data_IF_917185413589
#
_entry.id   IF_917185413589
#
_cell.length_a   1.000
_cell.length_b   1.000
_cell.length_c   1.000
_cell.angle_alpha   90.00
_cell.angle_beta   90.00
_cell.angle_gamma   90.00
#
_symmetry.space_group_name_H-M   'P 1'
#
loop_
_entity.id
_entity.type
_entity.pdbx_description
1 polymer ?
#
# COMPACT_ATOMS: atom_id res chain seq x y z
N UNK A 1 31.48 30.00 -34.42
CA UNK A 1 30.32 29.52 -33.82
C UNK A 1 30.52 27.57 -33.87
N UNK A 2 30.43 27.87 -32.48
CA UNK A 2 31.00 26.41 -32.29
C UNK A 2 30.03 25.47 -32.16
N UNK A 3 30.02 24.36 -32.80
CA UNK A 3 29.69 23.12 -33.16
C UNK A 3 29.41 21.86 -31.97
N UNK A 4 28.55 22.34 -31.62
CA UNK A 4 27.64 21.08 -30.23
C UNK A 4 27.98 19.43 -30.47
N UNK A 5 28.53 18.87 -29.96
CA UNK A 5 28.50 17.29 -30.01
C UNK A 5 26.92 16.37 -30.29
N UNK A 6 26.34 16.31 -31.31
CA UNK A 6 25.40 15.90 -31.29
C UNK A 6 25.41 14.28 -31.21
N UNK A 7 25.93 13.65 -30.16
CA UNK A 7 25.59 12.35 -29.58
C UNK A 7 24.23 12.02 -29.57
N UNK A 8 24.68 11.48 -30.54
CA UNK A 8 23.01 10.71 -30.73
C UNK A 8 23.02 9.44 -29.17
N UNK A 9 22.43 10.20 -28.08
CA UNK A 9 22.12 9.45 -27.09
C UNK A 9 21.18 8.56 -27.83
N UNK A 10 21.29 7.70 -27.96
CA UNK A 10 20.14 6.12 -28.06
C UNK A 10 19.35 6.09 -26.52
N UNK A 11 18.04 6.78 -27.01
CA UNK A 11 17.15 6.95 -25.61
C UNK A 11 16.15 5.57 -26.19
N UNK A 12 16.92 4.56 -25.22
CA UNK A 12 15.84 3.28 -24.88
C UNK A 12 14.82 4.35 -24.75
N UNK A 13 13.73 4.26 -25.26
CA UNK A 13 12.02 4.50 -25.32
C UNK A 13 11.64 3.82 -24.24
N UNK A 14 11.98 2.85 -24.17
CA UNK A 14 11.40 1.54 -23.22
C UNK A 14 11.82 2.05 -21.70
N UNK A 15 13.31 2.72 -21.18
CA UNK A 15 13.74 3.18 -19.88
C UNK A 15 13.33 3.82 -19.77
N UNK A 16 12.64 4.68 -20.90
CA UNK A 16 12.09 6.34 -20.61
C UNK A 16 11.02 5.89 -20.09
N UNK A 17 10.32 5.17 -20.43
CA UNK A 17 8.65 4.48 -19.74
C UNK A 17 8.87 4.15 -18.55
N UNK A 18 9.91 3.21 -18.23
CA UNK A 18 10.52 2.50 -16.72
C UNK A 18 10.28 3.72 -16.13
N UNK A 19 11.14 4.53 -16.57
CA UNK A 19 11.37 6.01 -15.70
C UNK A 19 10.24 6.56 -15.08
N UNK A 20 9.35 7.12 -16.14
CA UNK A 20 7.99 7.76 -15.97
C UNK A 20 7.11 7.10 -15.02
N UNK A 21 7.05 5.97 -15.27
CA UNK A 21 6.37 4.68 -14.32
C UNK A 21 6.56 5.03 -12.75
N UNK A 22 7.87 4.98 -12.92
CA UNK A 22 8.56 4.60 -11.37
C UNK A 22 8.30 5.98 -10.97
N UNK A 23 8.44 7.01 -11.19
CA UNK A 23 8.33 8.60 -10.99
C UNK A 23 6.96 8.35 -10.66
N UNK A 24 5.61 8.20 -11.60
CA UNK A 24 4.11 8.37 -11.08
C UNK A 24 3.99 7.26 -9.76
N UNK A 25 4.76 5.95 -10.03
CA UNK A 25 4.01 5.26 -8.54
C UNK A 25 4.78 6.21 -7.11
N UNK A 26 6.16 6.44 -7.27
CA UNK A 26 6.39 7.08 -6.11
C UNK A 26 5.79 8.07 -5.76
N UNK A 27 5.27 9.40 -6.53
CA UNK A 27 4.49 10.10 -6.01
C UNK A 27 2.82 9.13 -5.38
N UNK A 28 2.58 8.41 -5.96
CA UNK A 28 1.19 7.96 -5.74
C UNK A 28 1.22 7.52 -4.19
N UNK A 29 2.67 6.64 -3.98
CA UNK A 29 2.32 6.06 -2.78
C UNK A 29 2.65 7.22 -1.64
N UNK A 30 4.17 8.19 -1.93
CA UNK A 30 4.03 9.19 -0.78
C UNK A 30 2.45 9.83 -0.66
N UNK A 31 1.31 10.09 -1.73
CA UNK A 31 -0.30 10.66 -1.50
C UNK A 31 -0.90 9.54 -0.71
N UNK A 32 -0.67 8.51 -0.93
CA UNK A 32 -1.44 7.40 0.10
C UNK A 32 -1.10 7.61 1.15
N UNK A 33 0.11 7.35 1.86
CA UNK A 33 0.69 7.49 2.93
C UNK A 33 0.22 9.05 3.51
N UNK A 34 -0.32 9.80 3.36
CA UNK A 34 -0.40 11.30 3.97
C UNK A 34 -1.70 11.21 3.72
N UNK A 35 -2.21 10.92 3.22
CA UNK A 35 -3.75 10.40 3.22
C UNK A 35 -4.36 9.18 4.20
N UNK A 36 -3.57 8.39 4.18
CA UNK A 36 -3.97 7.26 5.80
C UNK A 36 -3.51 8.01 6.67
N UNK A 37 -2.81 8.49 7.23
CA UNK A 37 -2.25 9.33 8.69
C UNK A 37 -3.64 10.09 8.23
N UNK A 38 -3.47 11.15 7.77
CA UNK A 38 -4.86 12.46 7.73
C UNK A 38 -6.17 12.13 8.42
N UNK A 39 -6.54 10.62 7.66
CA UNK A 39 -7.52 9.92 7.78
C UNK A 39 -8.05 9.71 9.46
N UNK A 40 -6.43 9.35 9.61
CA UNK A 40 -6.81 8.26 10.78
C UNK A 40 -6.66 9.28 12.07
N UNK A 41 -6.22 10.46 11.75
CA UNK A 41 -6.34 11.64 12.95
C UNK A 41 -7.89 12.16 12.98
N UNK A 42 -8.52 12.28 11.42
CA UNK A 42 -10.17 12.29 11.29
C UNK A 42 -10.73 12.10 12.07
N UNK A 43 -11.08 10.24 11.57
CA UNK A 43 -11.82 9.35 11.82
C UNK A 43 -11.28 8.67 13.05
N UNK A 44 -12.40 8.63 14.17
CA UNK A 44 -12.08 7.57 14.76
C UNK A 44 -12.25 5.86 14.55
N UNK A 45 -13.05 5.81 13.54
CA UNK A 45 -13.70 4.37 13.27
C UNK A 45 -12.72 3.88 11.70
N UNK A 46 -12.34 2.92 12.23
CA UNK A 46 -11.66 2.35 10.80
C UNK A 46 -12.33 1.95 9.60
N UNK A 47 -14.00 2.05 9.59
CA UNK A 47 -14.40 1.49 8.72
C UNK A 47 -14.95 2.92 8.00
N UNK A 48 -15.21 3.75 8.39
CA UNK A 48 -15.25 5.10 7.75
C UNK A 48 -13.90 5.51 7.27
N UNK A 49 -12.74 5.16 7.45
CA UNK A 49 -11.16 5.48 6.69
C UNK A 49 -11.13 4.42 5.76
N UNK A 50 -11.71 2.76 6.23
CA UNK A 50 -11.75 2.12 4.64
C UNK A 50 -12.46 2.68 3.37
N UNK A 51 -13.77 3.34 4.23
CA UNK A 51 -14.88 3.54 3.22
C UNK A 51 -14.32 4.85 1.96
N UNK A 52 -13.76 5.72 3.16
CA UNK A 52 -13.06 7.10 2.25
C UNK A 52 -11.68 6.59 1.60
N UNK A 53 -11.23 5.98 1.64
CA UNK A 53 -9.57 5.76 1.56
C UNK A 53 -9.66 4.66 0.13
N UNK A 54 -10.99 3.55 0.26
CA UNK A 54 -11.29 3.21 -1.17
C UNK A 54 -12.32 3.91 -2.20
N UNK A 55 -13.00 5.55 -1.76
CA UNK A 55 -13.17 6.29 -3.13
C UNK A 55 -11.85 7.09 -3.79
N UNK A 56 -11.39 6.97 -2.79
CA UNK A 56 -9.90 7.88 -3.34
C UNK A 56 -9.76 6.84 -4.25
N UNK A 57 -8.74 5.59 -4.30
CA UNK A 57 -8.80 4.65 -4.97
C UNK A 57 -9.17 4.89 -6.34
N UNK A 58 -10.61 4.58 -5.90
CA UNK A 58 -11.28 4.31 -7.14
C UNK A 58 -11.28 5.53 -8.41
N UNK A 59 -10.97 6.93 -7.70
CA UNK A 59 -10.72 7.91 -8.20
C UNK A 59 -9.54 8.26 -8.99
N UNK A 60 -8.26 7.84 -8.53
CA UNK A 60 -7.12 7.32 -9.00
C UNK A 60 -6.99 6.26 -10.37
N UNK A 61 -8.25 5.04 -9.79
CA UNK A 61 -8.01 4.20 -11.22
C UNK A 61 -8.80 3.93 -12.35
N UNK A 62 -8.90 5.30 -12.99
CA UNK A 62 -8.97 6.57 -13.89
C UNK A 62 -10.64 6.70 -13.94
N UNK A 63 -10.80 7.68 -13.82
CA UNK A 63 -12.62 8.47 -13.82
C UNK A 63 -13.07 8.21 -15.05
N UNK A 64 -12.81 7.06 -15.92
CA UNK A 64 -13.39 6.86 -17.02
C UNK A 64 -15.26 6.36 -17.05
N UNK A 65 -14.92 5.67 -15.96
CA UNK A 65 -16.27 4.50 -15.85
C UNK A 65 -16.95 5.53 -14.75
N UNK A 66 -17.00 6.55 -13.90
CA UNK A 66 -17.09 7.30 -12.63
C UNK A 66 -18.94 7.53 -13.05
N UNK A 67 -19.07 7.11 -14.69
CA UNK A 67 -20.54 7.43 -14.89
C UNK A 67 -21.19 6.60 -14.50
N UNK A 68 -21.14 5.48 -13.23
CA UNK A 68 -22.10 4.43 -13.14
C UNK A 68 -21.76 4.74 -11.30
N UNK A 69 -22.07 5.93 -11.11
CA UNK A 69 -21.99 6.38 -8.93
C UNK A 69 -22.84 4.63 -8.58
N UNK A 70 -22.24 3.77 -8.91
CA UNK A 70 -22.63 2.31 -7.84
C UNK A 70 -22.15 2.56 -6.37
N UNK A 71 -22.50 1.93 -5.36
CA UNK A 71 -21.85 1.34 -3.90
C UNK A 71 -20.23 0.83 -4.20
N UNK A 72 -19.97 1.06 -3.46
CA UNK A 72 -18.32 0.24 -2.94
C UNK A 72 -18.07 -0.97 -2.85
N UNK A 73 -17.58 -1.72 -4.17
CA UNK A 73 -17.61 -3.50 -3.58
C UNK A 73 -16.82 -3.69 -2.65
N UNK A 74 -17.43 -4.78 -1.57
CA UNK A 74 -16.69 -5.64 -0.98
C UNK A 74 -14.79 -5.51 -1.46
N UNK A 75 -14.22 -5.33 -2.69
CA UNK A 75 -13.56 -6.00 -3.18
C UNK A 75 -12.71 -4.52 -2.96
N UNK A 76 -13.24 -3.40 -3.28
CA UNK A 76 -12.87 -2.46 -3.15
C UNK A 76 -12.10 -1.74 -1.58
N UNK A 77 -13.21 -2.12 -0.81
CA UNK A 77 -13.21 -1.67 0.40
C UNK A 77 -12.15 -3.21 1.50
N UNK A 78 -12.10 -3.91 1.06
CA UNK A 78 -11.04 -4.85 1.05
C UNK A 78 -9.16 -4.39 0.42
N UNK A 79 -9.41 -4.03 -0.72
CA UNK A 79 -8.08 -3.15 -1.36
C UNK A 79 -7.72 -1.92 -0.49
N UNK A 80 -8.66 -1.30 -0.07
CA UNK A 80 -8.15 -0.25 0.97
C UNK A 80 -7.89 -0.39 2.21
N UNK A 81 -8.10 -1.20 2.71
CA UNK A 81 -7.88 -1.85 3.91
C UNK A 81 -6.35 -2.63 3.59
N UNK A 82 -6.05 -3.67 2.78
CA UNK A 82 -5.14 -3.94 2.44
C UNK A 82 -3.95 -2.61 2.03
N UNK A 83 -4.22 -2.08 1.49
CA UNK A 83 -3.09 -0.51 0.91
C UNK A 83 -3.28 -0.14 2.39
N UNK A 84 -4.04 0.57 3.21
CA UNK A 84 -4.17 1.00 4.49
C UNK A 84 -3.01 0.46 5.76
N UNK A 85 -2.94 -0.97 5.87
CA UNK A 85 -2.23 -1.37 6.29
C UNK A 85 -0.75 -1.74 5.91
N UNK A 86 -0.28 -1.75 4.52
CA UNK A 86 0.77 -2.01 3.67
C UNK A 86 1.51 -0.20 3.93
N UNK A 87 1.00 0.87 3.82
CA UNK A 87 1.51 2.22 4.31
C UNK A 87 1.59 2.09 6.00
N UNK A 88 0.83 1.74 6.63
CA UNK A 88 1.66 1.49 7.76
C UNK A 88 2.58 0.66 8.19
N UNK A 89 3.22 -0.53 7.70
CA UNK A 89 4.04 -1.37 7.30
C UNK A 89 5.32 -0.81 7.11
N UNK A 90 5.29 0.25 5.57
CA UNK A 90 6.12 0.64 5.43
C UNK A 90 6.43 2.02 6.11
N UNK A 91 5.91 2.60 6.99
CA UNK A 91 5.85 3.86 7.74
C UNK A 91 6.83 2.75 9.50
N UNK A 92 6.26 1.82 9.51
CA UNK A 92 7.27 1.11 10.68
C UNK A 92 8.13 0.01 10.31
N UNK A 93 8.19 -0.55 9.43
CA UNK A 93 9.29 -1.51 9.45
C UNK A 93 9.99 -1.45 8.10
N UNK A 94 10.21 0.23 7.30
CA UNK A 94 11.47 0.05 6.46
C UNK A 94 12.32 0.13 6.73
N UNK A 95 13.05 0.44 7.82
CA UNK A 95 14.40 0.26 8.36
C UNK A 95 15.30 -1.38 9.03
N UNK A 96 16.13 -1.65 9.02
CA UNK A 96 16.24 -2.99 9.98
C UNK A 96 16.04 -2.60 11.44
N UNK A 97 16.12 -1.07 11.73
CA UNK A 97 16.07 -0.58 13.20
C UNK A 97 14.85 -1.16 13.06
N UNK A 98 13.80 -0.47 12.99
CA UNK A 98 12.64 -0.97 13.19
C UNK A 98 11.89 -2.43 13.10
N UNK A 99 12.61 -3.03 12.19
CA UNK A 99 12.60 -4.18 12.19
C UNK A 99 13.39 -5.53 12.91
N UNK A 100 14.17 -4.80 14.07
CA UNK A 100 14.14 -5.77 15.13
C UNK A 100 12.90 -5.68 15.74
N UNK A 101 11.68 -5.01 16.11
CA UNK A 101 10.47 -5.14 16.90
C UNK A 101 10.06 -7.05 16.30
N UNK A 102 10.23 -7.32 15.17
CA UNK A 102 10.03 -8.24 14.17
C UNK A 102 11.10 -9.28 14.53
N UNK A 103 12.64 -9.06 15.66
CA UNK A 103 12.78 -10.16 15.66
C UNK A 103 12.21 -11.25 16.58
N UNK A 104 12.61 -12.76 16.35
CA UNK A 104 11.46 -13.87 16.83
C UNK A 104 10.67 -14.23 16.01
N UNK A 105 9.66 -13.71 15.47
CA UNK A 105 8.87 -14.22 14.70
C UNK A 105 9.41 -14.14 13.17
N UNK A 106 9.11 -15.17 12.43
CA UNK A 106 9.23 -16.17 11.14
C UNK A 106 8.35 -15.24 10.11
N UNK A 107 8.66 -13.80 9.80
CA UNK A 107 8.15 -13.07 8.84
C UNK A 107 8.59 -12.88 7.40
N UNK A 108 7.58 -13.02 6.19
CA UNK A 108 7.55 -12.97 5.19
C UNK A 108 7.20 -11.69 4.14
N UNK A 109 7.47 -11.32 3.01
CA UNK A 109 6.76 -10.33 2.49
C UNK A 109 5.70 -11.21 1.18
N UNK A 110 4.58 -11.06 1.26
CA UNK A 110 3.45 -11.24 0.35
C UNK A 110 3.74 -10.74 -0.65
N UNK A 111 2.84 -11.28 -1.80
CA UNK A 111 2.55 -10.93 -3.71
C UNK A 111 2.37 -9.58 -3.67
N UNK A 112 1.79 -8.96 -2.44
CA UNK A 112 1.15 -7.77 -2.43
C UNK A 112 2.23 -6.51 -2.08
N UNK A 113 2.96 -7.40 -1.69
CA UNK A 113 4.23 -6.27 -0.50
C UNK A 113 3.83 -6.02 0.90
N UNK A 114 3.24 -6.74 1.62
CA UNK A 114 2.59 -6.90 2.73
C UNK A 114 3.21 -8.00 4.01
N UNK A 115 3.64 -7.50 4.69
CA UNK A 115 4.35 -8.09 5.77
C UNK A 115 3.67 -9.43 6.67
N UNK A 116 3.68 -10.46 6.48
CA UNK A 116 3.09 -11.56 7.09
C UNK A 116 3.78 -12.32 7.98
N UNK A 117 2.90 -13.06 9.46
CA UNK A 117 3.59 -14.12 9.90
C UNK A 117 3.66 -15.32 9.13
N UNK A 118 4.68 -16.06 9.20
CA UNK A 118 4.65 -17.39 8.71
C UNK A 118 4.08 -18.78 9.78
N UNK A 119 3.10 -18.96 10.12
CA UNK A 119 2.57 -19.74 10.99
C UNK A 119 3.07 -21.43 10.95
N UNK A 120 2.94 -21.85 11.58
CA UNK A 120 2.93 -23.58 11.33
C UNK A 120 1.70 -24.04 11.04
N UNK A 121 0.21 -23.61 10.92
CA UNK A 121 -0.77 -24.11 10.20
C UNK A 121 -0.60 -24.15 8.68
N UNK A 122 -0.61 -25.62 8.47
CA UNK A 122 -0.23 -26.02 7.21
C UNK A 122 -1.78 -26.59 6.58
N UNK A 123 -2.89 -26.46 7.09
CA UNK A 123 -4.16 -26.47 6.59
C UNK A 123 -4.57 -25.89 5.67
N UNK A 124 -4.30 -26.52 4.04
CA UNK A 124 -4.82 -26.03 3.42
C UNK A 124 -6.25 -25.62 2.43
N UNK A 125 -7.23 -25.82 3.32
CA UNK A 125 -8.70 -25.67 3.07
C UNK A 125 -8.85 -24.03 4.41
N UNK A 126 -7.77 -23.72 5.05
CA UNK A 126 -7.96 -21.99 5.44
C UNK A 126 -7.74 -21.48 4.82
N UNK A 127 -8.32 -19.93 4.82
CA UNK A 127 -7.69 -18.86 3.84
C UNK A 127 -6.14 -18.60 4.32
N UNK A 128 -5.50 -18.24 2.68
CA UNK A 128 -4.27 -17.79 3.61
C UNK A 128 -4.28 -16.69 4.44
N UNK A 129 -5.33 -15.71 4.73
CA UNK A 129 -5.73 -14.58 5.52
C UNK A 129 -5.48 -15.17 6.76
N UNK A 130 -5.82 -16.25 7.34
CA UNK A 130 -5.82 -17.46 8.58
C UNK A 130 -4.16 -18.26 8.76
N UNK A 131 -3.80 -18.46 7.53
CA UNK A 131 -2.51 -19.52 7.56
C UNK A 131 -1.59 -18.44 7.87
N UNK A 132 -1.46 -17.18 7.44
CA UNK A 132 -0.46 -15.91 7.44
C UNK A 132 -0.84 -14.72 7.41
N UNK A 133 -1.28 -14.17 9.41
CA UNK A 133 -1.86 -13.10 8.85
C UNK A 133 -1.15 -11.71 8.74
N UNK A 134 -1.48 -10.59 8.59
CA UNK A 134 -0.88 -9.45 8.85
C UNK A 134 -0.25 -9.00 10.19
N UNK A 135 1.03 -8.77 9.60
CA UNK A 135 2.20 -7.65 10.84
C UNK A 135 1.48 -6.55 11.18
N UNK A 136 0.87 -6.01 12.06
CA UNK A 136 0.35 -4.87 12.58
C UNK A 136 0.99 -4.09 13.58
N UNK A 137 1.91 -2.55 14.08
CA UNK A 137 2.51 -2.03 14.55
C UNK A 137 1.05 -1.55 15.88
N UNK A 138 1.18 -2.18 17.40
CA UNK A 138 0.36 -1.82 17.63
C UNK A 138 -0.11 0.02 18.07
N UNK A 139 1.42 0.49 18.24
CA UNK A 139 1.15 1.43 18.52
C UNK A 139 0.70 2.75 17.63
N UNK A 140 0.52 2.02 16.74
CA UNK A 140 0.15 2.96 15.44
C UNK A 140 -1.20 3.91 14.90
N UNK A 141 -1.28 4.74 15.09
CA UNK A 141 -3.12 5.80 15.34
C UNK A 141 -3.82 4.78 14.26
N UNK A 142 -3.50 4.49 13.31
CA UNK A 142 -4.91 3.72 12.30
C UNK A 142 -4.50 2.13 12.90
N UNK A 143 -4.31 1.20 13.35
CA UNK A 143 -3.72 0.40 13.88
C UNK A 143 -5.21 0.33 15.32
N UNK A 144 -4.57 1.22 16.27
CA UNK A 144 -5.22 1.61 17.02
C UNK A 144 -7.06 1.77 16.49
N UNK A 145 -7.19 2.92 15.66
CA UNK A 145 -8.99 3.04 15.31
C UNK A 145 -9.35 1.31 14.60
N UNK A 146 -8.50 0.61 14.20
CA UNK A 146 -9.01 -0.67 13.85
C UNK A 146 -9.29 -1.49 15.03
N UNK A 147 -8.75 -1.86 16.15
CA UNK A 147 -9.06 -2.17 17.17
C UNK A 147 -9.86 -2.09 18.18
N UNK A 148 -9.88 -0.81 18.03
CA UNK A 148 -11.20 0.03 19.09
C UNK A 148 -12.46 -0.09 18.78
#
# INVERSE_FOLDING_TARGET
MEQWPKSAVNIDEKEEEIEKRKSVISANNSDLESISLQLARKFSRFSKMIRVMAWVLRFQAKAKDLRKYTELKIEELLNAQKIIFRVVQKECYSNEETRKNLRGLQVFEDEEGILRLKSRLINEEESKYFISPIILPSKHLAVRRFIA
#
